data_IF_622742393128
#
_entry.id   IF_622742393128
#
_cell.length_a   1.000
_cell.length_b   1.000
_cell.length_c   1.000
_cell.angle_alpha   90.00
_cell.angle_beta   90.00
_cell.angle_gamma   90.00
#
_symmetry.space_group_name_H-M   'P 1'
#
loop_
_entity.id
_entity.type
_entity.pdbx_description
1 polymer ?
#
# COMPACT_ATOMS: atom_id res chain seq x y z
N UNK A 1 -11.28 -12.95 20.42
CA UNK A 1 -11.15 -11.88 19.90
C UNK A 1 -10.75 -10.76 20.83
N UNK A 2 -9.65 -9.92 20.99
CA UNK A 2 -9.80 -8.43 22.02
C UNK A 2 -10.33 -8.28 21.24
N UNK A 3 -11.89 -7.42 21.63
CA UNK A 3 -12.29 -6.05 21.07
C UNK A 3 -11.48 -5.22 21.05
N UNK A 4 -11.13 -4.60 20.45
CA UNK A 4 -10.03 -3.26 20.60
C UNK A 4 -11.38 -1.94 20.41
N UNK A 5 -11.20 -1.31 21.55
CA UNK A 5 -11.96 0.24 21.94
C UNK A 5 -11.71 1.10 21.02
N UNK A 6 -10.94 0.58 19.60
CA UNK A 6 -10.62 2.07 18.10
C UNK A 6 -11.87 2.72 17.89
N UNK A 7 -11.76 4.25 17.98
CA UNK A 7 -12.65 4.78 17.13
C UNK A 7 -12.11 5.70 16.00
N UNK A 8 -13.32 5.91 14.94
CA UNK A 8 -12.57 6.74 14.10
C UNK A 8 -12.25 7.74 14.37
N UNK A 9 -12.19 8.61 15.60
CA UNK A 9 -10.85 9.52 15.89
C UNK A 9 -9.89 8.99 15.89
N UNK A 10 -9.40 8.08 16.39
CA UNK A 10 -7.64 7.94 16.23
C UNK A 10 -7.24 6.77 15.09
N UNK A 11 -6.00 6.97 14.99
CA UNK A 11 -5.60 6.04 13.82
C UNK A 11 -5.42 5.02 13.34
N UNK A 12 -6.19 4.86 12.11
CA UNK A 12 -6.25 3.36 11.36
C UNK A 12 -5.04 2.75 11.67
N UNK A 13 -4.11 3.20 11.46
CA UNK A 13 -2.84 2.63 11.21
C UNK A 13 -1.34 3.65 12.57
N UNK A 14 -1.23 3.13 13.41
CA UNK A 14 -0.22 4.11 14.37
C UNK A 14 1.22 3.47 14.47
N UNK A 15 2.19 4.19 14.15
CA UNK A 15 3.46 3.17 13.78
C UNK A 15 4.18 4.19 14.56
N UNK A 16 4.94 4.15 16.13
CA UNK A 16 6.07 4.37 17.04
C UNK A 16 7.09 3.25 17.26
N UNK A 17 8.19 4.31 17.42
CA UNK A 17 9.16 3.94 17.25
C UNK A 17 9.92 2.56 16.35
N UNK A 18 9.48 2.76 15.42
CA UNK A 18 9.65 1.21 14.96
C UNK A 18 11.46 1.11 14.23
N UNK A 19 11.99 -0.19 14.53
CA UNK A 19 13.14 -0.27 14.28
C UNK A 19 13.38 -1.74 13.26
N UNK A 20 13.90 -1.84 12.82
CA UNK A 20 14.53 -3.20 11.77
C UNK A 20 15.42 -3.27 11.16
N UNK A 21 16.45 -4.29 11.55
CA UNK A 21 17.37 -4.96 10.83
C UNK A 21 17.43 -6.25 10.42
N UNK A 22 18.40 -6.67 9.71
CA UNK A 22 18.43 -7.60 8.53
C UNK A 22 20.07 -8.05 8.90
N UNK A 23 20.72 -9.14 9.76
CA UNK A 23 21.80 -9.13 9.94
C UNK A 23 22.33 -8.04 10.91
N UNK A 24 23.39 -7.49 10.44
CA UNK A 24 24.02 -5.94 11.23
C UNK A 24 23.41 -4.87 10.75
N UNK A 25 22.70 -4.81 9.40
CA UNK A 25 22.53 -3.69 8.64
C UNK A 25 20.80 -3.35 9.35
N UNK A 26 21.02 -1.95 9.91
CA UNK A 26 19.70 -1.50 10.62
C UNK A 26 19.28 -0.65 9.17
N UNK A 27 17.90 -1.05 9.01
CA UNK A 27 16.90 -0.60 8.09
C UNK A 27 16.42 0.19 8.65
N UNK A 28 15.27 0.33 9.46
CA UNK A 28 14.34 1.29 9.83
C UNK A 28 14.91 1.79 11.43
N UNK A 29 15.10 2.93 11.63
CA UNK A 29 15.83 3.75 12.76
C UNK A 29 14.95 4.26 13.95
N UNK A 30 13.72 3.77 13.77
CA UNK A 30 12.58 4.55 14.93
C UNK A 30 12.16 5.06 14.49
N UNK A 31 11.04 4.82 13.36
CA UNK A 31 10.15 5.35 12.20
C UNK A 31 8.64 5.43 13.62
N UNK A 32 8.18 6.78 13.24
CA UNK A 32 7.06 7.06 13.92
C UNK A 32 6.58 7.89 13.22
N UNK A 33 4.76 7.63 12.68
CA UNK A 33 4.05 8.45 12.31
C UNK A 33 2.51 7.96 12.13
N UNK A 34 1.41 8.35 12.50
CA UNK A 34 0.39 8.36 12.20
C UNK A 34 -0.47 7.94 11.16
N UNK A 35 -1.58 7.34 10.92
CA UNK A 35 -2.61 7.62 9.44
C UNK A 35 -4.09 7.56 10.21
N UNK A 36 -4.34 8.43 9.46
CA UNK A 36 -5.97 8.74 10.00
C UNK A 36 -7.30 7.76 8.75
N UNK A 37 -8.14 7.32 9.36
CA UNK A 37 -9.03 7.04 8.02
C UNK A 37 -9.35 8.05 6.93
N UNK A 38 -9.22 7.34 5.66
CA UNK A 38 -9.49 8.02 4.53
C UNK A 38 -8.27 8.77 3.93
N UNK A 39 -7.02 8.87 4.88
CA UNK A 39 -5.89 9.55 4.25
C UNK A 39 -5.38 8.92 3.23
N UNK A 40 -4.18 9.45 2.50
CA UNK A 40 -3.34 9.04 1.73
C UNK A 40 -1.86 9.86 1.65
N UNK A 41 -1.43 8.71 2.26
CA UNK A 41 -0.02 8.74 2.62
C UNK A 41 0.68 8.50 1.74
N UNK A 42 1.98 9.52 1.05
CA UNK A 42 3.06 9.34 0.26
C UNK A 42 4.35 8.71 0.79
N UNK A 43 5.13 8.38 1.13
CA UNK A 43 6.70 7.78 1.49
C UNK A 43 7.30 7.66 0.35
N UNK A 44 8.20 8.93 0.49
CA UNK A 44 9.26 8.85 -0.71
C UNK A 44 10.78 8.81 -0.09
N UNK A 45 11.47 8.75 -1.32
CA UNK A 45 12.98 8.76 -0.81
C UNK A 45 13.45 8.03 -1.53
N UNK A 46 15.19 8.00 -1.39
CA UNK A 46 16.08 6.83 -2.42
C UNK A 46 16.26 5.61 -1.97
N UNK A 47 16.41 5.20 -2.52
CA UNK A 47 16.40 3.43 -2.65
C UNK A 47 17.46 3.18 -1.66
N UNK A 48 16.92 2.12 -0.68
CA UNK A 48 17.73 1.46 0.36
C UNK A 48 16.88 2.27 1.54
N UNK A 49 16.31 2.77 1.50
CA UNK A 49 15.88 4.08 3.05
C UNK A 49 14.97 3.37 3.62
N UNK A 50 14.42 2.10 3.32
CA UNK A 50 13.78 1.70 3.98
C UNK A 50 12.15 0.82 3.95
N UNK A 51 11.79 2.35 2.66
CA UNK A 51 10.64 2.33 2.24
C UNK A 51 9.30 1.18 2.16
N UNK A 52 9.95 0.45 1.30
CA UNK A 52 9.59 -1.26 1.30
C UNK A 52 9.39 -1.87 2.53
N UNK A 53 10.54 -1.77 3.37
CA UNK A 53 10.30 -2.87 4.38
C UNK A 53 9.53 -2.35 5.27
N UNK A 54 9.27 -0.86 5.81
CA UNK A 54 8.11 -0.41 6.35
C UNK A 54 6.87 -0.38 6.12
N UNK A 55 6.38 -0.32 5.32
CA UNK A 55 4.82 -0.61 5.09
C UNK A 55 4.90 -2.29 5.29
N UNK A 56 5.75 -3.25 4.70
CA UNK A 56 5.95 -4.60 4.31
C UNK A 56 5.91 -5.00 6.57
N UNK A 57 6.51 -4.29 7.38
CA UNK A 57 6.13 -4.44 8.94
C UNK A 57 4.49 -4.19 8.99
N UNK A 58 3.72 -3.07 8.51
CA UNK A 58 2.45 -2.84 8.66
C UNK A 58 1.42 -4.14 8.19
N UNK A 59 1.87 -4.91 7.63
CA UNK A 59 1.21 -6.12 7.71
C UNK A 59 1.72 -7.47 7.79
N UNK A 60 2.12 -7.48 8.80
CA UNK A 60 3.41 -8.37 9.26
C UNK A 60 3.76 -9.53 8.48
N UNK A 61 4.22 -9.21 7.07
CA UNK A 61 5.19 -9.20 5.89
C UNK A 61 6.23 -9.66 6.50
N UNK A 62 7.17 -8.84 7.07
CA UNK A 62 8.00 -8.33 8.22
C UNK A 62 7.76 -8.30 9.53
N UNK A 63 8.68 -8.74 10.22
CA UNK A 63 8.91 -8.61 12.00
C UNK A 63 9.67 -6.98 12.20
N UNK A 64 8.82 -6.36 13.26
CA UNK A 64 10.13 -5.52 14.00
C UNK A 64 10.73 -5.94 15.11
N UNK A 65 12.07 -5.45 15.40
CA UNK A 65 13.03 -5.56 16.37
C UNK A 65 12.40 -4.57 17.89
N UNK A 66 11.79 -3.76 17.42
CA UNK A 66 11.39 -2.92 18.75
C UNK A 66 10.47 -1.78 17.66
N UNK A 67 9.92 -1.45 19.17
CA UNK A 67 8.72 -0.02 18.87
C UNK A 67 7.42 -0.71 18.58
N UNK A 68 6.57 -0.48 18.39
CA UNK A 68 4.91 -0.85 17.94
C UNK A 68 4.06 -0.47 16.65
N UNK A 69 3.29 -1.40 16.21
CA UNK A 69 2.79 -0.79 14.35
C UNK A 69 1.11 -1.47 14.94
N UNK A 70 0.78 -0.56 15.35
CA UNK A 70 -1.40 -0.84 15.57
C UNK A 70 -2.03 -0.25 14.05
N UNK A 71 -2.67 -1.32 13.93
CA UNK A 71 -3.73 -1.08 12.52
C UNK A 71 -5.46 -1.39 13.80
N UNK A 72 -6.21 -0.54 13.23
CA UNK A 72 -7.44 -0.60 14.52
C UNK A 72 -6.94 -0.25 15.68
N UNK A 73 -6.36 -0.18 16.03
CA UNK A 73 -6.08 -0.18 17.77
C UNK A 73 -4.90 -1.50 18.22
N UNK A 74 -4.93 -2.49 17.15
CA UNK A 74 -4.53 -3.91 17.20
C UNK A 74 -2.92 -4.11 16.86
N UNK A 75 -2.54 -4.64 18.42
CA UNK A 75 -0.66 -4.57 18.04
C UNK A 75 -0.40 -6.01 16.93
N UNK A 76 0.16 -5.23 15.21
CA UNK A 76 0.70 -6.01 14.64
C UNK A 76 1.55 -7.23 14.81
N UNK A 77 2.22 -6.66 15.55
CA UNK A 77 3.38 -7.77 16.18
C UNK A 77 3.36 -8.39 17.47
N UNK A 78 2.11 -8.55 17.82
CA UNK A 78 1.79 -9.54 18.99
C UNK A 78 1.59 -10.73 19.05
N UNK A 79 2.87 -11.72 19.30
CA UNK A 79 3.07 -13.12 19.20
C UNK A 79 1.47 -13.89 19.26
N UNK A 80 0.64 -13.88 19.74
CA UNK A 80 -0.65 -14.24 19.14
C UNK A 80 -1.70 -13.66 18.54
N UNK A 81 -1.50 -12.51 17.75
CA UNK A 81 -2.32 -11.98 16.71
C UNK A 81 -2.52 -12.85 15.40
N UNK A 82 -3.29 -13.13 15.50
CA UNK A 82 -4.02 -14.38 13.77
C UNK A 82 -3.68 -12.94 12.43
N UNK A 83 -2.18 -13.34 12.25
CA UNK A 83 -2.27 -12.90 11.12
C UNK A 83 -2.87 -12.89 9.67
N UNK A 84 -3.83 -13.61 9.60
CA UNK A 84 -4.87 -13.84 8.45
C UNK A 84 -5.89 -12.98 8.50
N UNK A 85 -6.56 -12.59 9.82
CA UNK A 85 -7.52 -11.56 9.86
C UNK A 85 -7.02 -10.34 9.91
N UNK A 86 -5.62 -9.90 10.11
CA UNK A 86 -5.15 -8.36 10.14
C UNK A 86 -4.79 -8.44 8.93
N UNK A 87 -4.64 -8.95 7.39
CA UNK A 87 -4.26 -9.58 5.95
C UNK A 87 -5.55 -9.21 5.72
N UNK A 88 -6.91 -10.00 6.22
CA UNK A 88 -8.21 -9.31 5.56
C UNK A 88 -8.49 -7.83 5.69
N UNK A 89 -8.06 -7.20 6.64
CA UNK A 89 -8.46 -5.63 7.09
C UNK A 89 -7.16 -4.97 6.38
N UNK A 90 -5.74 -5.18 5.69
CA UNK A 90 -4.70 -4.62 5.42
C UNK A 90 -4.23 -5.42 3.61
N UNK A 91 -4.81 -5.11 3.00
CA UNK A 91 -4.51 -5.16 1.10
C UNK A 91 -2.95 -4.81 0.83
N UNK A 92 -2.45 -5.33 0.23
CA UNK A 92 -1.17 -5.15 -0.43
C UNK A 92 -0.69 -5.40 -2.04
N UNK A 93 -0.57 -4.32 -2.29
CA UNK A 93 -0.34 -4.40 -3.65
C UNK A 93 1.46 -4.22 -3.67
N UNK A 94 2.21 -5.02 -4.90
CA UNK A 94 3.37 -5.36 -4.64
C UNK A 94 3.89 -4.48 -6.13
N UNK A 95 5.02 -4.04 -6.14
CA UNK A 95 6.03 -3.96 -7.78
C UNK A 95 5.57 -4.93 -8.33
N UNK A 96 5.77 -6.50 -8.11
CA UNK A 96 5.46 -7.29 -8.78
C UNK A 96 4.32 -7.90 -8.41
N UNK A 97 3.42 -8.09 -9.61
CA UNK A 97 2.04 -7.99 -9.75
C UNK A 97 1.52 -9.36 -9.01
N UNK A 98 2.54 -10.44 -9.02
CA UNK A 98 2.67 -11.68 -8.05
C UNK A 98 0.94 -12.70 -8.45
N UNK A 99 0.43 -12.80 -9.50
CA UNK A 99 -0.51 -13.29 -10.11
C UNK A 99 -0.13 -14.22 -10.12
N UNK A 100 -0.88 -15.30 -10.01
CA UNK A 100 -1.22 -16.66 -10.23
C UNK A 100 -1.50 -17.03 -11.96
N UNK A 101 -0.37 -17.57 -12.55
CA UNK A 101 -0.17 -17.36 -13.95
C UNK A 101 -1.11 -18.06 -14.38
N UNK A 102 -1.47 -19.69 -13.49
CA UNK A 102 -2.40 -20.36 -13.97
C UNK A 102 -3.93 -20.35 -13.88
N UNK A 103 -4.18 -19.03 -13.57
CA UNK A 103 -5.42 -18.38 -13.24
C UNK A 103 -5.52 -17.46 -13.63
N UNK A 104 -7.20 -17.06 -14.47
CA UNK A 104 -7.51 -15.83 -15.42
C UNK A 104 -7.88 -14.89 -14.37
N UNK A 105 -7.60 -13.71 -15.12
CA UNK A 105 -7.56 -12.44 -13.99
C UNK A 105 -9.43 -12.31 -13.30
N UNK A 106 -10.08 -13.09 -13.70
CA UNK A 106 -10.94 -13.11 -12.89
C UNK A 106 -10.92 -14.31 -11.45
N UNK A 107 -10.06 -14.97 -12.01
CA UNK A 107 -10.02 -16.11 -10.84
C UNK A 107 -9.09 -15.88 -10.02
N UNK A 108 -7.50 -14.42 -10.65
CA UNK A 108 -7.23 -14.19 -9.57
C UNK A 108 -7.92 -13.27 -8.50
N UNK A 109 -9.04 -12.36 -9.04
CA UNK A 109 -9.59 -11.91 -8.07
C UNK A 109 -10.40 -12.89 -7.02
N UNK A 110 -11.18 -13.47 -7.58
CA UNK A 110 -11.99 -14.51 -6.62
C UNK A 110 -11.24 -14.97 -5.42
N UNK A 111 -9.81 -15.20 -6.01
CA UNK A 111 -9.57 -16.55 -5.26
C UNK A 111 -9.73 -16.45 -3.24
N UNK A 112 -9.22 -15.13 -2.81
CA UNK A 112 -9.02 -15.05 -1.73
C UNK A 112 -10.51 -14.99 -0.96
N UNK A 113 -11.26 -14.32 -1.80
CA UNK A 113 -12.63 -14.45 -0.97
C UNK A 113 -13.34 -15.42 -0.73
N UNK A 114 -12.92 -16.56 -1.76
CA UNK A 114 -13.93 -17.50 -1.52
C UNK A 114 -12.95 -18.46 -0.44
N UNK A 115 -11.34 -18.75 -0.67
CA UNK A 115 -10.70 -19.57 0.12
C UNK A 115 -10.83 -19.16 1.61
N UNK A 116 -10.26 -18.06 1.73
CA UNK A 116 -10.14 -16.94 3.12
C UNK A 116 -11.77 -16.49 3.52
N UNK A 117 -12.49 -15.98 2.97
CA UNK A 117 -13.77 -15.48 3.41
C UNK A 117 -15.09 -16.27 3.65
N UNK A 118 -14.49 -17.83 2.52
CA UNK A 118 -15.38 -18.66 2.33
C UNK A 118 -16.96 -17.95 1.84
N UNK A 119 -16.78 -17.12 1.22
CA UNK A 119 -17.66 -16.56 0.83
C UNK A 119 -18.36 -17.56 -0.34
N UNK A 120 -19.82 -17.53 -0.73
CA UNK A 120 -20.30 -17.79 -2.02
C UNK A 120 -19.57 -17.56 -3.03
N UNK A 121 -19.65 -18.48 -4.19
CA UNK A 121 -18.68 -18.13 -5.08
C UNK A 121 -19.59 -17.47 -6.77
N UNK A 122 -21.07 -17.21 -6.76
CA UNK A 122 -22.11 -16.42 -7.48
C UNK A 122 -21.86 -14.76 -6.94
N UNK A 123 -21.59 -14.78 -5.63
CA UNK A 123 -21.37 -13.26 -4.97
C UNK A 123 -20.29 -13.10 -5.45
N UNK A 124 -19.34 -13.75 -4.84
CA UNK A 124 -17.92 -13.14 -4.99
C UNK A 124 -17.79 -13.07 -6.54
N UNK A 125 -18.38 -13.73 -7.05
CA UNK A 125 -17.88 -13.44 -8.80
C UNK A 125 -18.74 -12.05 -9.34
N UNK A 126 -19.59 -11.60 -9.06
CA UNK A 126 -20.43 -10.48 -9.25
C UNK A 126 -19.50 -9.36 -8.66
N UNK A 127 -19.03 -9.47 -7.47
CA UNK A 127 -17.96 -8.06 -7.20
C UNK A 127 -17.05 -8.35 -8.05
N UNK A 128 -16.29 -9.17 -8.16
CA UNK A 128 -14.65 -9.87 -8.95
C UNK A 128 -14.86 -9.08 -10.58
N UNK A 129 -16.18 -9.56 -10.85
CA UNK A 129 -16.43 -8.52 -12.53
C UNK A 129 -16.78 -7.04 -12.20
N UNK A 130 -17.29 -6.75 -10.96
CA UNK A 130 -17.37 -5.34 -10.89
C UNK A 130 -15.91 -4.49 -10.74
N UNK A 131 -15.51 -5.34 -9.87
CA UNK A 131 -13.73 -4.48 -9.58
C UNK A 131 -12.76 -4.70 -10.93
N UNK A 132 -13.08 -5.76 -11.73
CA UNK A 132 -12.90 -5.96 -13.04
C UNK A 132 -12.86 -4.52 -13.81
N UNK A 133 -14.27 -4.10 -13.45
CA UNK A 133 -14.67 -3.42 -14.62
C UNK A 133 -13.93 -2.05 -14.15
N UNK A 134 -14.11 -1.99 -12.88
CA UNK A 134 -13.31 -0.79 -11.76
C UNK A 134 -12.18 -0.54 -12.07
N UNK A 135 -11.19 -1.24 -11.88
CA UNK A 135 -9.82 -1.13 -12.75
C UNK A 135 -9.43 -0.98 -14.34
N UNK A 136 -10.51 -1.08 -15.15
CA UNK A 136 -10.72 -1.02 -16.61
C UNK A 136 -10.39 -1.96 -17.50
N UNK A 137 -10.37 -2.98 -16.50
CA UNK A 137 -10.07 -4.46 -17.62
C UNK A 137 -11.44 -5.13 -18.19
N UNK A 138 -12.30 -4.27 -18.73
CA UNK A 138 -13.43 -5.00 -19.19
C UNK A 138 -13.76 -6.08 -20.61
N UNK A 139 -13.13 -7.14 -20.53
CA UNK A 139 -13.19 -8.00 -21.55
C UNK A 139 -12.04 -8.38 -21.40
N UNK A 140 -11.22 -8.22 -20.45
CA UNK A 140 -9.89 -9.08 -19.73
C UNK A 140 -10.31 -10.34 -18.52
N UNK A 141 -11.85 -10.40 -18.26
CA UNK A 141 -11.94 -11.41 -17.28
C UNK A 141 -11.41 -13.15 -17.15
N UNK A 142 -10.73 -13.69 -18.97
CA UNK A 142 -10.78 -14.58 -19.03
C UNK A 142 -9.32 -15.11 -19.15
N UNK A 143 -8.49 -13.71 -19.62
CA UNK A 143 -7.17 -13.47 -19.95
C UNK A 143 -6.46 -13.91 -19.03
N UNK A 144 -5.16 -14.78 -18.84
CA UNK A 144 -3.92 -15.36 -18.39
C UNK A 144 -2.81 -14.37 -18.01
N UNK A 145 -2.19 -14.10 -17.15
CA UNK A 145 -1.04 -12.91 -16.92
C UNK A 145 -0.49 -12.97 -17.73
N UNK A 146 0.06 -14.21 -19.07
CA UNK A 146 1.02 -13.88 -19.77
C UNK A 146 0.32 -12.81 -21.07
N UNK A 147 -0.94 -12.72 -21.18
CA UNK A 147 -1.94 -12.23 -21.92
C UNK A 147 -2.02 -11.00 -21.86
N UNK A 148 -1.75 -10.11 -20.51
CA UNK A 148 -1.86 -9.13 -20.12
C UNK A 148 -0.77 -8.02 -20.18
N UNK A 149 -0.80 -6.81 -20.44
CA UNK A 149 0.60 -5.98 -20.22
C UNK A 149 0.72 -5.60 -19.03
N UNK A 150 1.84 -5.07 -18.53
CA UNK A 150 2.60 -4.98 -17.01
C UNK A 150 1.71 -4.66 -16.39
N UNK A 151 1.15 -3.39 -16.80
CA UNK A 151 -0.09 -2.30 -16.56
C UNK A 151 -1.72 -3.06 -15.72
N UNK A 152 -2.02 -3.66 -17.34
CA UNK A 152 -3.37 -4.99 -16.93
C UNK A 152 -2.85 -5.81 -15.70
N UNK A 153 -1.84 -6.85 -15.60
CA UNK A 153 -1.46 -7.31 -14.61
C UNK A 153 -1.56 -6.62 -13.21
N UNK A 154 -0.96 -5.18 -12.82
CA UNK A 154 -0.98 -4.55 -11.73
C UNK A 154 -2.23 -3.75 -11.81
N UNK A 155 -3.10 -3.39 -12.34
CA UNK A 155 -4.63 -3.31 -12.12
C UNK A 155 -5.42 -4.16 -11.71
N UNK A 156 -5.38 -5.87 -11.98
CA UNK A 156 -5.50 -7.39 -11.50
C UNK A 156 -5.11 -7.42 -10.03
N UNK A 157 -3.38 -6.91 -9.78
CA UNK A 157 -3.46 -7.25 -8.62
C UNK A 157 -3.76 -6.18 -7.68
N UNK A 158 -4.53 -5.12 -8.26
CA UNK A 158 -4.97 -4.19 -7.18
C UNK A 158 -6.83 -4.48 -7.08
N UNK A 159 -7.45 -4.85 -8.27
CA UNK A 159 -8.32 -5.35 -8.18
C UNK A 159 -8.67 -6.67 -7.05
N UNK A 160 -7.59 -7.85 -7.37
CA UNK A 160 -7.62 -8.80 -6.26
C UNK A 160 -7.33 -8.51 -4.91
N UNK A 161 -6.57 -7.13 -4.62
CA UNK A 161 -6.50 -6.88 -2.90
C UNK A 161 -8.02 -6.25 -2.85
N UNK A 162 -8.44 -5.17 -3.24
CA UNK A 162 -9.80 -4.65 -3.18
C UNK A 162 -11.31 -5.87 -3.24
N UNK A 163 -10.72 -7.00 -3.81
CA UNK A 163 -11.98 -7.98 -2.94
C UNK A 163 -11.92 -8.60 -2.38
N UNK A 164 -10.81 -8.76 -1.05
CA UNK A 164 -10.83 -9.09 0.48
C UNK A 164 -11.86 -8.31 1.15
N UNK A 165 -12.07 -6.67 0.21
CA UNK A 165 -12.53 -4.95 1.26
C UNK A 165 -11.45 -4.81 2.33
N UNK A 166 -10.67 -4.66 2.40
CA UNK A 166 -9.77 -3.96 3.34
C UNK A 166 -9.95 -2.69 3.61
N UNK A 167 -9.71 -2.37 5.25
CA UNK A 167 -9.91 -1.43 5.62
C UNK A 167 -8.78 -0.31 5.03
N UNK A 168 -7.61 -0.79 5.09
CA UNK A 168 -6.01 0.02 4.57
C UNK A 168 -6.00 -0.80 3.11
N UNK A 169 -5.20 0.29 2.60
CA UNK A 169 -4.49 -0.21 0.86
C UNK A 169 -2.87 0.20 0.99
N UNK A 170 -2.11 -0.79 1.08
CA UNK A 170 -0.34 -0.68 0.51
C UNK A 170 -0.11 -0.83 -0.48
N UNK A 171 0.36 -0.07 -1.32
CA UNK A 171 1.16 -0.15 -2.68
C UNK A 171 2.62 0.14 -2.45
N UNK A 172 3.59 -0.93 -2.60
CA UNK A 172 4.97 -0.87 -2.65
C UNK A 172 5.49 -1.11 -3.98
N UNK A 173 5.62 0.62 -4.44
CA UNK A 173 6.83 0.56 -5.57
C UNK A 173 5.76 0.36 -6.96
N UNK A 174 4.40 0.27 -6.63
CA UNK A 174 3.70 -0.35 -7.50
C UNK A 174 3.67 -0.18 -9.55
N UNK A 175 3.95 1.00 -9.58
CA UNK A 175 4.69 1.74 -11.00
C UNK A 175 5.96 1.63 -11.49
N UNK A 176 7.03 0.85 -10.47
CA UNK A 176 8.59 1.33 -10.80
C UNK A 176 8.66 0.32 -12.06
N UNK A 177 8.26 -0.77 -12.46
CA UNK A 177 8.21 -1.93 -13.13
C UNK A 177 7.42 -1.54 -14.22
N UNK A 178 6.72 -0.46 -14.76
CA UNK A 178 6.24 -0.37 -16.05
C UNK A 178 6.36 0.92 -16.83
N UNK A 179 5.80 0.57 -17.82
CA UNK A 179 6.09 1.55 -18.97
C UNK A 179 5.46 3.62 -19.18
N UNK A 180 5.60 4.73 -19.27
CA UNK A 180 4.90 5.31 -19.08
C UNK A 180 3.31 5.73 -19.08
N UNK A 181 3.38 5.15 -20.06
CA UNK A 181 1.55 5.02 -20.92
C UNK A 181 0.80 4.25 -19.51
N UNK A 182 1.40 3.34 -19.30
CA UNK A 182 0.94 2.13 -18.30
C UNK A 182 0.78 2.39 -16.81
N UNK A 183 2.15 3.53 -16.72
CA UNK A 183 2.13 4.12 -15.48
C UNK A 183 0.84 4.95 -15.03
N UNK A 184 -0.01 5.84 -15.67
CA UNK A 184 -0.89 7.12 -15.95
C UNK A 184 -1.97 6.02 -15.29
N UNK A 185 -2.10 4.62 -16.06
CA UNK A 185 -3.53 4.41 -15.79
C UNK A 185 -3.32 3.15 -14.34
N UNK A 186 -2.54 2.92 -13.74
CA UNK A 186 -2.61 2.47 -12.67
C UNK A 186 -2.51 3.56 -12.03
N UNK A 187 -1.90 4.73 -11.96
CA UNK A 187 -2.10 5.84 -11.19
C UNK A 187 -3.33 6.63 -11.18
N UNK A 188 -4.55 6.69 -11.94
CA UNK A 188 -5.88 7.00 -12.20
C UNK A 188 -6.83 5.87 -11.50
N UNK A 189 -6.28 4.70 -11.64
CA UNK A 189 -6.87 3.76 -10.36
C UNK A 189 -6.86 3.83 -9.09
N UNK A 190 -5.47 4.27 -8.55
CA UNK A 190 -5.42 4.58 -7.09
C UNK A 190 -5.86 5.77 -6.77
N UNK A 191 -6.05 7.11 -7.83
CA UNK A 191 -6.37 8.05 -7.54
C UNK A 191 -8.15 7.53 -7.09
N UNK A 192 -8.62 6.92 -8.15
CA UNK A 192 -9.93 7.03 -7.88
C UNK A 192 -10.91 5.96 -6.65
N UNK A 193 -9.65 5.28 -6.03
CA UNK A 193 -9.78 4.75 -4.83
C UNK A 193 -9.52 5.67 -3.63
N UNK A 194 -8.20 6.37 -3.58
CA UNK A 194 -8.22 7.71 -2.48
C UNK A 194 -9.64 8.95 -2.49
N UNK A 195 -9.92 8.85 -3.70
CA UNK A 195 -11.46 9.87 -3.58
C UNK A 195 -12.40 9.53 -3.40
N UNK A 196 -12.80 7.32 -3.07
CA UNK A 196 -13.91 6.87 -2.74
C UNK A 196 -13.47 7.15 -1.15
N UNK A 197 -12.49 7.54 -0.78
CA UNK A 197 -12.04 7.56 0.84
C UNK A 197 -11.00 6.26 0.87
N UNK A 198 -10.67 5.72 0.28
CA UNK A 198 -9.63 4.75 0.88
C UNK A 198 -8.52 5.02 1.56
N UNK A 199 -8.45 4.45 2.79
CA UNK A 199 -6.73 4.56 3.49
C UNK A 199 -6.01 3.98 2.56
N UNK A 200 -4.84 4.84 2.12
CA UNK A 200 -3.99 4.63 0.99
C UNK A 200 -2.64 4.58 1.86
N UNK A 201 -1.42 4.19 1.58
CA UNK A 201 0.16 4.33 1.82
C UNK A 201 0.22 4.07 0.86
N UNK A 202 1.51 4.60 0.28
CA UNK A 202 1.92 4.68 -1.13
C UNK A 202 3.73 4.67 -0.83
N UNK A 203 4.56 3.96 -1.07
CA UNK A 203 5.92 4.32 -1.39
C UNK A 203 5.69 4.58 -3.38
N UNK A 204 6.44 5.64 -3.45
CA UNK A 204 5.96 5.97 -4.95
C UNK A 204 7.40 6.59 -5.14
N UNK A 205 7.67 6.65 -6.90
CA UNK A 205 8.70 7.52 -7.11
C UNK A 205 8.18 8.43 -8.19
N UNK A 206 6.26 8.81 -8.49
CA UNK A 206 5.63 9.59 -8.81
C UNK A 206 5.43 10.70 -8.20
N UNK A 207 6.58 11.70 -8.11
CA UNK A 207 6.75 13.42 -7.32
C UNK A 207 4.90 14.13 -7.33
N UNK A 208 4.86 14.11 -9.24
CA UNK A 208 3.49 14.72 -9.40
C UNK A 208 2.41 14.17 -8.97
N UNK A 209 2.23 12.78 -8.76
CA UNK A 209 1.26 12.18 -8.18
C UNK A 209 0.62 12.43 -6.64
N UNK A 210 2.43 11.79 -5.84
CA UNK A 210 2.42 12.52 -4.43
C UNK A 210 1.69 13.52 -4.34
N UNK A 211 1.86 14.83 -5.16
CA UNK A 211 1.88 16.14 -4.55
C UNK A 211 0.33 16.62 -5.11
N UNK A 212 -0.46 15.83 -6.09
CA UNK A 212 -1.56 16.29 -6.16
C UNK A 212 -2.43 15.03 -5.29
N UNK A 213 -2.02 14.35 -4.73
CA UNK A 213 -3.21 12.91 -4.24
C UNK A 213 -3.03 12.73 -2.65
N UNK A 214 -1.94 13.10 -2.36
CA UNK A 214 -1.33 12.82 -1.14
C UNK A 214 -2.01 13.84 0.41
N UNK A 215 -2.60 13.71 1.42
CA UNK A 215 -2.46 14.17 2.20
C UNK A 215 -1.41 14.54 3.41
N UNK A 216 -0.62 13.72 3.37
CA UNK A 216 0.95 13.49 3.77
C UNK A 216 1.90 12.97 2.76
N UNK A 217 3.22 13.79 2.98
CA UNK A 217 4.35 13.05 2.62
C UNK A 217 5.30 12.73 3.53
N UNK A 218 6.06 11.69 3.41
CA UNK A 218 7.23 11.20 4.62
C UNK A 218 7.82 11.09 3.68
N UNK A 219 9.33 12.01 4.05
CA UNK A 219 10.61 11.83 3.47
C UNK A 219 11.51 10.89 4.43
N UNK A 220 11.97 9.65 3.73
CA UNK A 220 12.93 8.30 4.26
C UNK A 220 14.15 8.79 3.64
N UNK A 221 15.62 8.86 4.75
CA UNK A 221 16.86 8.54 4.50
C UNK A 221 17.25 7.88 5.47
N UNK A 222 18.21 6.90 5.11
CA UNK A 222 18.86 6.05 5.64
C UNK A 222 18.21 5.26 6.90
N UNK A 223 17.23 5.02 7.03
CA UNK A 223 16.04 4.24 7.93
C UNK A 223 15.38 5.28 8.87
N UNK A 224 15.24 6.46 8.56
CA UNK A 224 14.64 7.93 9.36
C UNK A 224 13.77 8.50 8.54
N UNK A 225 12.29 8.80 9.17
CA UNK A 225 11.54 10.15 8.69
C UNK A 225 12.51 11.76 8.97
N UNK A 226 13.21 12.06 7.52
CA UNK A 226 13.59 13.37 7.59
C UNK A 226 12.90 14.31 7.90
N UNK A 227 11.56 14.33 6.94
CA UNK A 227 11.24 15.53 6.49
C UNK A 227 9.57 14.83 6.43
N UNK A 228 8.73 15.38 6.73
CA UNK A 228 7.39 15.44 6.77
C UNK A 228 6.33 16.99 6.40
N UNK A 229 4.78 16.66 6.32
CA UNK A 229 3.82 17.87 5.78
C UNK A 229 3.30 17.51 4.40
N UNK A 230 1.75 18.37 4.59
CA UNK A 230 1.17 18.79 3.26
C UNK A 230 2.00 18.72 2.25
N UNK A 231 1.53 18.39 0.91
CA UNK A 231 2.31 18.49 0.08
C UNK A 231 2.72 20.01 -0.62
N UNK A 232 2.03 20.73 -0.79
CA UNK A 232 2.32 21.72 -0.76
C UNK A 232 3.71 22.51 0.02
N UNK A 233 3.45 22.31 1.16
CA UNK A 233 4.91 22.78 1.92
C UNK A 233 5.80 22.02 1.71
N UNK A 234 5.94 20.84 1.74
CA UNK A 234 6.50 20.05 1.14
C UNK A 234 7.55 19.82 0.20
N UNK A 235 7.20 20.32 -1.17
CA UNK A 235 7.30 20.33 -2.17
C UNK A 235 8.55 21.78 -2.63
N UNK A 236 7.16 22.64 -2.33
CA UNK A 236 7.65 24.47 -2.60
C UNK A 236 8.25 24.83 -1.36
N UNK A 237 8.39 24.12 -0.11
CA UNK A 237 8.85 25.12 1.44
C UNK A 237 9.67 24.06 2.13
N UNK A 238 10.11 22.92 1.36
CA UNK A 238 11.05 22.15 2.55
C UNK A 238 12.06 22.58 3.23
N UNK A 239 12.23 22.40 4.48
CA UNK A 239 13.07 22.81 5.46
C UNK A 239 14.38 21.99 5.33
N UNK A 240 14.50 21.14 5.08
CA UNK A 240 15.93 20.27 5.63
C UNK A 240 16.91 20.26 4.39
N UNK A 241 18.20 20.50 4.03
CA UNK A 241 18.79 20.62 3.38
C UNK A 241 18.57 19.02 2.25
N UNK A 242 18.67 17.85 3.13
CA UNK A 242 18.35 16.46 2.29
C UNK A 242 17.57 16.27 1.79
N UNK A 243 16.30 16.80 1.80
CA UNK A 243 15.11 16.97 1.47
C UNK A 243 14.89 18.05 0.01
N UNK A 244 15.85 19.00 0.41
CA UNK A 244 16.18 19.89 -1.03
C UNK A 244 16.74 19.02 -1.78
N UNK A 245 17.99 19.31 -1.50
CA UNK A 245 19.25 18.12 -2.12
C UNK A 245 18.23 16.96 -2.98
N UNK A 246 17.82 16.19 -2.33
CA UNK A 246 16.13 15.18 -3.14
C UNK A 246 15.55 15.40 -4.04
N UNK A 247 14.87 16.42 -3.76
CA UNK A 247 13.53 17.30 -4.29
C UNK A 247 14.95 17.70 -5.89
N UNK A 248 15.91 18.47 -5.67
CA UNK A 248 16.35 19.12 -6.61
C UNK A 248 17.00 18.37 -7.57
N UNK A 249 17.09 16.74 -7.52
CA UNK A 249 17.34 16.07 -8.26
C UNK A 249 16.54 14.83 -9.01
N UNK A 250 15.30 14.98 -8.95
CA UNK A 250 14.79 14.47 -8.92
C UNK A 250 12.79 15.45 -9.78
N UNK A 251 13.06 16.62 -9.59
CA UNK A 251 12.13 17.78 -10.32
C UNK A 251 12.77 18.53 -11.04
#
# INVERSE_FOLDING_TARGET
MVETNWTQDQPIVAIEGVRKSFGDLEVLKGVSFDVMKGEVICIIGPSGSGKSTLIRCINALNTIDAGSIKVEGQEVHDPHLDKLELRKKVGMVFQQYNLFPHKTALQNVMMAPVLVLKEQKEEVERRARALITKVRLNGKEDSYPGELSGGQQQRVAIARSLAMRPDVMLFDEVTAALDPETVKEVLVTIRELAEEGMTCLLVTHEMGFARELADHIYFTDRGVIVEHGPPKSFFDEAKDPRTQEFLSQIL
#
